data_IF_589910555830
#
_entry.id   IF_589910555830
#
_cell.length_a   1.000
_cell.length_b   1.000
_cell.length_c   1.000
_cell.angle_alpha   90.00
_cell.angle_beta   90.00
_cell.angle_gamma   90.00
#
_symmetry.space_group_name_H-M   'P 1'
#
loop_
_entity.id
_entity.type
_entity.pdbx_description
1 polymer ?
#
# COMPACT_ATOMS: atom_id res chain seq x y z
N UNK A 1 -19.55 -9.13 -1.91
CA UNK A 1 -19.01 -8.91 -2.90
C UNK A 1 -17.92 -7.67 -2.08
N UNK A 2 -19.49 -6.56 -1.43
CA UNK A 2 -18.97 -5.54 -0.46
C UNK A 2 -18.08 -6.56 0.65
N UNK A 3 -18.67 -7.19 1.07
CA UNK A 3 -17.89 -7.90 2.15
C UNK A 3 -16.31 -8.56 2.48
N UNK A 4 -16.10 -8.64 1.08
CA UNK A 4 -15.06 -9.08 1.39
C UNK A 4 -13.40 -8.40 0.37
N UNK A 5 -14.32 -7.07 -0.16
CA UNK A 5 -13.47 -6.24 -0.21
C UNK A 5 -12.92 -5.42 0.93
N UNK A 6 -14.33 -4.96 1.50
CA UNK A 6 -13.95 -4.46 2.81
C UNK A 6 -13.00 -5.12 3.67
N UNK A 7 -13.25 -6.54 4.02
CA UNK A 7 -12.32 -7.23 4.79
C UNK A 7 -10.61 -6.88 4.23
N UNK A 8 -10.61 -7.03 3.03
CA UNK A 8 -9.47 -6.95 2.35
C UNK A 8 -8.77 -5.26 2.57
N UNK A 9 -9.49 -4.36 3.03
CA UNK A 9 -8.93 -2.75 2.60
C UNK A 9 -8.57 -2.96 4.39
N UNK A 10 -9.91 -3.58 5.33
CA UNK A 10 -9.57 -3.80 6.97
C UNK A 10 -8.33 -4.09 7.16
N UNK A 11 -7.56 -5.28 6.64
CA UNK A 11 -6.54 -6.09 7.10
C UNK A 11 -5.30 -5.35 6.46
N UNK A 12 -5.73 -4.55 5.43
CA UNK A 12 -4.67 -3.66 4.65
C UNK A 12 -3.97 -2.42 6.01
N UNK A 13 -5.59 -1.68 6.22
CA UNK A 13 -5.54 -0.71 7.50
C UNK A 13 -4.66 -1.47 8.54
N UNK A 14 -5.25 -2.29 8.82
CA UNK A 14 -4.75 -2.75 10.17
C UNK A 14 -2.90 -2.86 10.18
N UNK A 15 -2.79 -3.63 8.96
CA UNK A 15 -1.11 -3.74 8.45
C UNK A 15 -0.51 -2.58 8.33
N UNK A 16 -0.95 -1.54 8.25
CA UNK A 16 -0.41 -0.33 7.86
C UNK A 16 -0.46 0.05 9.07
N UNK A 17 -1.29 -0.05 10.17
CA UNK A 17 -1.17 0.76 11.36
C UNK A 17 -0.13 -0.19 12.21
N UNK A 18 0.18 -1.21 12.10
CA UNK A 18 1.42 -1.90 12.27
C UNK A 18 2.62 -1.57 11.99
N UNK A 19 3.02 -1.25 11.06
CA UNK A 19 3.78 -0.91 9.94
C UNK A 19 4.49 0.64 10.71
N UNK A 20 3.19 1.59 10.56
CA UNK A 20 3.78 2.58 11.37
C UNK A 20 4.50 2.77 12.73
N UNK A 21 3.67 1.47 13.75
CA UNK A 21 4.32 1.22 14.57
C UNK A 21 6.00 0.56 14.75
N UNK A 22 6.12 -0.22 13.86
CA UNK A 22 7.38 -0.98 13.69
C UNK A 22 8.41 -0.34 12.85
N UNK A 23 7.79 0.80 11.77
CA UNK A 23 8.94 1.77 11.18
C UNK A 23 8.09 2.86 11.07
N UNK A 24 8.39 3.98 12.00
CA UNK A 24 8.10 5.02 12.25
C UNK A 24 8.76 6.38 11.23
N UNK A 25 8.46 6.70 10.44
CA UNK A 25 8.80 7.92 9.76
C UNK A 25 9.65 8.76 10.82
N UNK A 26 11.51 9.62 9.98
CA UNK A 26 11.69 8.90 9.11
C UNK A 26 12.03 7.71 9.29
N UNK A 27 12.43 6.87 8.07
CA UNK A 27 12.65 4.84 8.50
C UNK A 27 13.73 4.94 7.22
N UNK A 28 15.33 4.31 7.41
CA UNK A 28 15.88 3.28 6.68
C UNK A 28 15.42 2.81 5.46
N UNK A 29 13.98 2.73 5.42
CA UNK A 29 12.95 1.86 4.37
C UNK A 29 12.30 2.62 3.90
N UNK A 30 12.25 3.89 3.05
CA UNK A 30 11.22 4.23 3.06
C UNK A 30 9.59 4.13 2.47
N UNK A 31 8.52 4.93 2.36
CA UNK A 31 7.20 4.33 1.61
C UNK A 31 7.43 4.33 0.14
N UNK A 32 8.13 4.95 -0.87
CA UNK A 32 8.04 5.14 -2.40
C UNK A 32 9.07 3.62 -2.23
N UNK A 33 10.62 3.51 -1.98
CA UNK A 33 11.01 2.02 -2.42
C UNK A 33 10.37 0.76 -1.57
N UNK A 34 9.66 0.58 -0.76
CA UNK A 34 9.17 -0.25 -0.39
C UNK A 34 7.90 -0.28 -1.17
N UNK A 35 6.97 0.45 -1.68
CA UNK A 35 6.21 0.57 -2.29
C UNK A 35 6.74 -0.16 -3.90
N UNK A 36 7.29 -0.31 -4.16
CA UNK A 36 8.16 -0.17 -5.42
C UNK A 36 8.63 -2.08 -5.34
N UNK A 37 9.21 -2.32 -3.81
CA UNK A 37 9.49 -3.81 -3.68
C UNK A 37 8.54 -4.70 -3.51
N UNK A 38 6.80 -3.91 -2.76
CA UNK A 38 5.95 -4.84 -2.42
C UNK A 38 5.24 -4.99 -3.92
N UNK A 39 5.00 -4.09 -4.78
CA UNK A 39 4.81 -4.61 -6.08
C UNK A 39 5.03 -5.49 -6.62
N UNK A 40 6.58 -5.59 -6.56
CA UNK A 40 7.23 -6.59 -7.04
C UNK A 40 6.94 -7.57 -6.70
N UNK A 41 7.23 -8.06 -5.25
CA UNK A 41 6.50 -9.20 -4.38
C UNK A 41 4.85 -9.77 -4.36
N UNK A 42 4.04 -8.72 -4.73
CA UNK A 42 2.68 -9.11 -4.87
C UNK A 42 2.64 -9.66 -7.06
N UNK A 43 3.33 -8.93 -7.55
CA UNK A 43 3.46 -9.65 -9.10
C UNK A 43 4.11 -11.08 -8.93
N UNK A 44 5.26 -11.56 -8.54
CA UNK A 44 6.02 -12.69 -8.44
C UNK A 44 5.12 -13.86 -7.55
N UNK A 45 4.45 -13.50 -6.70
CA UNK A 45 3.31 -13.93 -5.91
C UNK A 45 2.63 -14.65 -6.72
N UNK A 46 1.84 -13.40 -7.85
CA UNK A 46 0.47 -13.87 -8.62
C UNK A 46 1.32 -14.50 -9.96
N UNK A 47 2.45 -14.57 -10.38
CA UNK A 47 2.87 -15.30 -10.94
C UNK A 47 3.42 -16.84 -10.69
N UNK A 48 3.86 -16.67 -9.57
CA UNK A 48 4.02 -18.15 -8.96
C UNK A 48 2.53 -18.96 -8.60
N UNK A 49 1.65 -18.20 -8.54
CA UNK A 49 0.49 -19.20 -8.53
C UNK A 49 -0.07 -20.01 -9.81
N UNK A 50 0.21 -18.60 -10.66
CA UNK A 50 -0.16 -18.84 -12.26
C UNK A 50 0.56 -20.26 -12.48
N UNK A 51 1.98 -20.50 -12.16
CA UNK A 51 2.51 -21.57 -12.14
C UNK A 51 2.56 -22.64 -11.48
N UNK A 52 1.36 -23.01 -10.60
CA UNK A 52 1.21 -23.74 -9.93
C UNK A 52 2.18 -23.97 -8.31
N UNK A 53 3.07 -23.05 -8.28
CA UNK A 53 3.89 -23.05 -7.12
C UNK A 53 3.69 -22.20 -5.79
N UNK A 54 2.65 -21.67 -5.92
CA UNK A 54 2.31 -20.76 -5.14
C UNK A 54 0.63 -20.93 -4.79
N UNK A 55 0.25 -20.21 -3.73
CA UNK A 55 -1.28 -20.10 -3.17
C UNK A 55 -1.83 -18.80 -3.63
N UNK A 56 -2.95 -18.60 -3.83
CA UNK A 56 -3.83 -17.05 -3.44
C UNK A 56 -3.96 -16.61 -2.21
N UNK A 57 -3.74 -17.61 -1.21
CA UNK A 57 -3.49 -16.84 -0.13
C UNK A 57 -2.38 -15.62 -0.06
N UNK A 58 -1.18 -16.42 -0.37
CA UNK A 58 0.29 -15.62 -1.01
C UNK A 58 -0.08 -14.25 -1.84
N UNK A 59 -0.70 -14.79 -2.77
CA UNK A 59 -1.50 -13.23 -3.71
C UNK A 59 -1.71 -11.97 -2.76
N UNK A 60 -2.80 -12.97 -1.96
CA UNK A 60 -3.52 -11.69 -1.05
C UNK A 60 -2.91 -11.29 -0.04
N UNK A 61 -1.68 -12.24 0.78
CA UNK A 61 -1.02 -11.13 1.13
C UNK A 61 0.13 -10.21 0.81
N UNK A 62 0.28 -10.37 0.27
CA UNK A 62 0.99 -9.31 -0.67
C UNK A 62 0.56 -8.21 -1.38
N UNK A 63 -0.73 -8.43 -1.63
CA UNK A 63 -1.84 -7.29 -1.80
C UNK A 63 -1.73 -6.57 -0.79
N UNK A 64 -2.22 -7.08 0.28
CA UNK A 64 -2.49 -6.38 1.88
C UNK A 64 -1.44 -5.43 1.79
N UNK A 65 -0.08 -6.09 1.83
CA UNK A 65 1.12 -5.38 2.05
C UNK A 65 1.45 -4.23 1.13
N UNK A 66 1.25 -4.14 -0.16
CA UNK A 66 1.19 -3.48 -1.36
C UNK A 66 0.17 -2.17 -0.62
N UNK A 67 -1.21 -2.39 -0.16
CA UNK A 67 -2.35 -1.20 -0.31
C UNK A 67 -2.02 -1.13 1.37
N UNK A 68 -1.64 -1.64 2.38
CA UNK A 68 -0.53 -1.13 3.36
C UNK A 68 0.42 0.18 3.24
N UNK A 69 1.15 -0.09 2.31
CA UNK A 69 2.26 0.79 1.89
C UNK A 69 1.53 2.44 1.14
N UNK A 70 0.51 1.67 0.11
CA UNK A 70 -0.36 3.23 -0.48
C UNK A 70 -0.91 3.66 0.95
N UNK A 71 -1.57 2.76 1.39
CA UNK A 71 -2.33 3.57 3.02
C UNK A 71 -0.97 4.53 3.25
N UNK A 72 0.04 4.06 3.86
CA UNK A 72 0.84 5.34 4.91
C UNK A 72 1.85 6.33 3.55
N UNK A 73 1.83 5.67 2.23
CA UNK A 73 2.17 7.28 1.07
C UNK A 73 1.00 8.14 0.91
N UNK A 74 0.18 7.84 1.28
CA UNK A 74 -1.17 8.51 1.25
C UNK A 74 -1.52 9.51 2.22
N UNK A 75 -0.97 8.99 3.70
CA UNK A 75 -1.53 9.67 5.21
C UNK A 75 0.05 9.81 5.54
N UNK A 76 1.05 9.41 5.46
CA UNK A 76 2.42 10.31 5.68
C UNK A 76 3.26 10.72 4.94
N UNK A 77 3.31 10.31 3.90
CA UNK A 77 4.20 10.58 2.56
C UNK A 77 5.35 9.97 2.60
N UNK A 78 6.55 10.53 2.57
CA UNK A 78 7.60 9.86 2.53
C UNK A 78 8.92 11.25 2.85
N UNK A 79 8.59 10.99 4.47
CA UNK A 79 10.00 12.17 4.93
C UNK A 79 11.49 11.87 4.69
N UNK A 80 11.80 10.52 4.48
CA UNK A 80 13.00 10.26 4.27
C UNK A 80 13.34 11.02 2.33
N UNK A 81 12.50 11.09 1.95
CA UNK A 81 12.81 11.89 0.50
C UNK A 81 11.83 12.96 0.01
N UNK A 82 11.25 13.66 1.18
CA UNK A 82 10.51 15.03 1.38
C UNK A 82 9.48 14.72 0.45
N UNK A 83 9.17 14.00 0.05
CA UNK A 83 7.04 13.63 -0.36
C UNK A 83 6.68 13.88 1.13
N UNK A 84 5.46 15.26 0.84
CA UNK A 84 4.51 14.99 1.67
C UNK A 84 3.38 13.99 1.37
N UNK A 85 2.64 14.11 2.74
CA UNK A 85 1.38 13.34 2.48
C UNK A 85 0.34 13.30 1.54
N UNK A 86 0.03 12.32 0.56
CA UNK A 86 -0.64 12.88 -0.63
C UNK A 86 -1.96 12.89 0.02
N UNK A 87 -2.63 12.77 0.76
CA UNK A 87 -3.85 13.13 1.29
C UNK A 87 -4.15 14.72 1.62
N UNK A 88 -3.22 15.39 1.60
CA UNK A 88 -3.08 16.74 1.69
C UNK A 88 -3.80 17.70 0.43
N UNK A 89 -3.65 16.76 -1.13
CA UNK A 89 -4.38 17.19 -1.83
C UNK A 89 -6.21 17.33 -1.93
N UNK A 90 -5.92 18.44 -1.82
CA UNK A 90 -7.49 18.35 -1.74
C UNK A 90 -8.49 18.33 -2.88
N UNK A 91 -9.67 17.33 -3.15
CA UNK A 91 -10.05 16.48 -3.87
C UNK A 91 -11.27 17.74 -4.14
N UNK A 92 -11.25 18.74 -3.76
CA UNK A 92 -12.12 19.67 -4.08
C UNK A 92 -11.58 20.51 -5.88
N UNK A 93 -12.99 20.11 -6.48
CA UNK A 93 -12.99 20.93 -7.53
C UNK A 93 -12.11 21.21 -8.39
N UNK A 94 -11.93 21.16 -9.63
CA UNK A 94 -11.85 21.09 -11.00
C UNK A 94 -13.09 21.47 -11.82
N UNK A 95 -13.80 22.01 -11.34
CA UNK A 95 -15.33 22.54 -12.09
C UNK A 95 -14.23 23.12 -12.96
N UNK A 96 -14.45 22.65 -14.30
CA UNK A 96 -14.13 23.27 -15.75
C UNK A 96 -14.83 24.67 -15.41
N UNK A 97 -13.89 25.56 -14.98
CA UNK A 97 -14.21 27.05 -15.45
C UNK A 97 -13.21 27.71 -16.22
N UNK A 98 -13.75 27.74 -17.76
CA UNK A 98 -13.18 27.91 -19.02
C UNK A 98 -13.84 27.50 -20.28
#
# INVERSE_FOLDING_TARGET
>A
MESKLSKFFDDAIMEATCAVLEYPQPCKIPPIPKLAEECGEAIQAANKCIEGKGSLEAVRGELVQTVAVIIRLYLEGDETLGLPPVSTVDLMGDEHDS
#
